data_IF_957727208915
#
_entry.id   IF_957727208915
#
_cell.length_a   1.000
_cell.length_b   1.000
_cell.length_c   1.000
_cell.angle_alpha   90.00
_cell.angle_beta   90.00
_cell.angle_gamma   90.00
#
_symmetry.space_group_name_H-M   'P 1'
#
loop_
_entity.id
_entity.type
_entity.pdbx_description
1 polymer ?
#
# COMPACT_ATOMS: atom_id res chain seq x y z
N UNK A 1 50.85 7.55 -43.85
CA UNK A 1 51.29 6.69 -44.86
C UNK A 1 50.94 5.12 -44.62
N UNK A 2 50.14 4.69 -45.70
CA UNK A 2 49.78 3.12 -46.51
C UNK A 2 48.55 3.66 -46.55
N UNK A 3 47.71 3.27 -48.02
CA UNK A 3 46.81 3.02 -48.68
C UNK A 3 46.33 1.87 -49.04
N UNK A 4 45.25 2.15 -49.89
CA UNK A 4 44.60 0.93 -50.17
C UNK A 4 43.39 -0.34 -49.66
N UNK A 5 42.35 -0.51 -50.17
CA UNK A 5 41.77 -0.70 -51.56
C UNK A 5 41.08 -1.98 -51.20
N UNK A 6 39.91 -2.09 -51.17
CA UNK A 6 39.26 -2.52 -52.72
C UNK A 6 39.07 -3.81 -52.92
N UNK A 7 37.39 -3.97 -53.32
CA UNK A 7 36.88 -5.06 -53.90
C UNK A 7 36.05 -6.42 -53.16
N UNK A 8 34.40 -6.24 -53.46
CA UNK A 8 33.73 -6.58 -54.03
C UNK A 8 33.55 -8.09 -54.26
N UNK A 9 31.83 -8.10 -53.67
CA UNK A 9 30.87 -9.26 -54.38
C UNK A 9 30.33 -9.98 -53.63
N UNK A 10 28.92 -10.24 -53.31
CA UNK A 10 28.19 -11.59 -53.08
C UNK A 10 27.22 -11.11 -52.80
N UNK A 11 25.72 -10.99 -53.82
CA UNK A 11 24.72 -11.19 -53.09
C UNK A 11 24.50 -12.40 -52.74
N UNK A 12 23.31 -12.76 -51.72
CA UNK A 12 22.41 -13.68 -51.94
C UNK A 12 21.38 -13.49 -50.79
N UNK A 13 20.51 -13.35 -51.36
CA UNK A 13 18.49 -13.23 -50.80
C UNK A 13 18.85 -14.07 -50.44
N UNK A 14 17.96 -14.32 -48.93
CA UNK A 14 17.10 -15.25 -48.75
C UNK A 14 15.98 -14.77 -47.24
N UNK A 15 14.59 -14.70 -48.20
CA UNK A 15 13.52 -15.05 -47.50
C UNK A 15 13.16 -13.59 -46.34
N UNK A 16 12.39 -12.87 -46.72
CA UNK A 16 11.20 -12.27 -45.62
C UNK A 16 10.17 -13.20 -44.96
N UNK A 17 10.28 -14.26 -43.60
CA UNK A 17 9.89 -14.86 -42.85
C UNK A 17 8.69 -14.24 -42.45
N UNK A 18 7.46 -13.71 -43.27
CA UNK A 18 6.19 -13.32 -42.79
C UNK A 18 5.52 -14.26 -40.93
N UNK A 19 6.08 -14.35 -40.20
CA UNK A 19 5.27 -15.02 -38.99
C UNK A 19 3.76 -14.46 -38.94
N UNK A 20 2.64 -15.16 -39.24
CA UNK A 20 1.48 -14.71 -39.00
C UNK A 20 0.89 -14.61 -38.04
N UNK A 21 0.21 -13.86 -38.38
CA UNK A 21 -1.42 -13.28 -36.85
C UNK A 21 -2.19 -14.60 -37.10
N UNK A 22 -2.83 -15.08 -36.00
CA UNK A 22 -4.23 -15.85 -35.90
C UNK A 22 -5.20 -15.43 -36.13
N UNK A 23 -5.94 -15.19 -37.74
CA UNK A 23 -7.07 -14.89 -37.93
C UNK A 23 -8.26 -15.36 -36.87
N UNK A 24 -9.03 -14.57 -36.34
CA UNK A 24 -10.12 -15.03 -35.68
C UNK A 24 -11.02 -15.70 -36.79
N UNK A 25 -12.17 -16.59 -36.11
CA UNK A 25 -13.18 -17.06 -36.87
C UNK A 25 -14.60 -15.87 -36.85
N UNK A 26 -15.00 -15.83 -38.24
CA UNK A 26 -16.41 -15.03 -38.15
C UNK A 26 -17.53 -15.17 -37.23
N UNK A 27 -18.08 -14.49 -36.58
CA UNK A 27 -18.91 -14.74 -36.07
C UNK A 27 -20.61 -14.94 -36.58
N UNK A 28 -21.26 -15.61 -36.50
CA UNK A 28 -22.70 -15.62 -37.17
C UNK A 28 -23.56 -14.82 -37.05
N UNK A 29 -24.21 -14.80 -38.05
CA UNK A 29 -25.11 -13.39 -38.33
C UNK A 29 -26.17 -14.19 -37.85
N UNK A 30 -26.96 -13.59 -36.60
CA UNK A 30 -28.11 -14.15 -36.24
C UNK A 30 -29.20 -13.13 -37.31
N UNK A 31 -30.11 -14.07 -37.90
CA UNK A 31 -31.20 -13.85 -38.46
C UNK A 31 -32.38 -13.15 -37.99
N UNK A 32 -32.90 -11.93 -39.02
CA UNK A 32 -34.12 -11.74 -38.42
C UNK A 32 -34.96 -12.60 -39.04
N UNK A 33 -35.81 -13.22 -37.56
CA UNK A 33 -37.32 -13.30 -38.33
C UNK A 33 -38.36 -12.55 -36.96
N UNK A 34 -39.04 -11.68 -37.73
CA UNK A 34 -40.05 -11.12 -37.27
C UNK A 34 -41.90 -11.86 -36.70
N UNK A 35 -41.43 -11.88 -35.60
CA UNK A 35 -42.92 -11.97 -35.56
C UNK A 35 -43.84 -10.70 -34.05
N UNK A 36 -44.21 -9.46 -34.62
CA UNK A 36 -45.14 -9.08 -34.02
C UNK A 36 -46.30 -9.52 -34.58
N UNK A 37 -47.42 -9.63 -33.28
CA UNK A 37 -49.03 -9.48 -32.88
C UNK A 37 -49.10 -9.94 -31.68
N UNK A 38 -49.54 -8.83 -31.08
CA UNK A 38 -50.55 -9.12 -30.23
C UNK A 38 -50.16 -9.35 -28.30
N UNK A 39 -50.04 -8.21 -27.26
CA UNK A 39 -51.52 -7.30 -27.18
C UNK A 39 -50.71 -6.44 -26.45
N UNK A 40 -51.15 -5.12 -26.97
CA UNK A 40 -51.11 -3.89 -26.18
C UNK A 40 -52.76 -3.12 -26.05
N UNK A 41 -52.74 -4.36 -24.50
CA UNK A 41 -54.69 -4.12 -23.94
C UNK A 41 -54.24 -4.74 -22.77
N UNK A 42 -53.24 -3.91 -21.66
CA UNK A 42 -53.90 -4.63 -20.62
C UNK A 42 -53.17 -3.03 -19.15
N UNK A 43 -52.74 -1.96 -19.77
CA UNK A 43 -52.98 -0.55 -19.04
C UNK A 43 -54.10 -0.05 -18.77
N UNK A 44 -54.59 0.40 -17.31
CA UNK A 44 -55.81 0.57 -17.04
C UNK A 44 -56.84 0.10 -16.87
N UNK A 45 -56.61 -1.01 -15.31
CA UNK A 45 -57.93 -0.74 -14.36
C UNK A 45 -57.14 -1.55 -13.22
N UNK A 46 -57.61 -1.05 -12.10
CA UNK A 46 -56.91 -1.40 -10.67
C UNK A 46 -56.09 -0.34 -9.83
N UNK A 47 -56.30 1.06 -10.13
CA UNK A 47 -56.01 1.88 -8.96
C UNK A 47 -57.01 1.39 -8.13
N UNK A 48 -56.77 1.75 -6.61
CA UNK A 48 -57.65 1.36 -5.31
C UNK A 48 -57.74 0.05 -5.13
N UNK A 49 -57.13 -0.17 -3.84
CA UNK A 49 -57.66 -0.41 -2.30
C UNK A 49 -56.76 -1.32 -1.55
N UNK A 50 -55.83 -0.42 -1.05
CA UNK A 50 -54.59 -0.63 0.61
C UNK A 50 -54.54 0.29 0.70
N UNK A 51 -54.58 0.56 2.29
CA UNK A 51 -54.59 1.72 3.13
C UNK A 51 -52.43 2.04 3.40
N UNK A 52 -52.17 2.82 3.61
CA UNK A 52 -50.64 2.95 4.25
C UNK A 52 -50.67 2.38 5.23
N UNK A 53 -50.18 1.86 5.71
CA UNK A 53 -49.19 1.48 7.57
C UNK A 53 -48.36 2.91 8.19
N UNK A 54 -49.08 3.31 8.89
CA UNK A 54 -48.35 4.05 9.44
C UNK A 54 -47.11 3.79 10.22
N UNK A 55 -45.97 4.04 10.22
CA UNK A 55 -44.89 3.54 11.35
C UNK A 55 -44.74 4.72 11.58
N UNK A 56 -44.14 4.95 12.74
CA UNK A 56 -44.01 5.82 13.56
C UNK A 56 -42.62 6.20 13.62
N UNK A 57 -42.24 7.62 12.58
CA UNK A 57 -41.23 7.54 12.70
C UNK A 57 -40.07 8.36 13.90
N UNK A 58 -39.16 7.05 14.35
CA UNK A 58 -38.01 7.15 15.42
C UNK A 58 -37.31 8.25 14.77
N UNK A 59 -36.16 8.96 15.89
CA UNK A 59 -35.43 10.21 15.58
C UNK A 59 -34.36 9.58 15.14
N UNK A 60 -33.70 9.90 13.72
CA UNK A 60 -32.44 9.31 13.23
C UNK A 60 -31.19 10.01 14.20
N UNK A 61 -29.99 9.43 14.97
CA UNK A 61 -29.50 10.29 15.08
C UNK A 61 -28.68 10.87 14.43
N UNK A 62 -27.96 11.82 14.45
CA UNK A 62 -27.15 12.51 13.84
C UNK A 62 -25.37 11.53 12.70
N UNK A 63 -25.83 11.04 12.07
CA UNK A 63 -24.73 10.43 11.39
C UNK A 63 -23.61 11.29 11.06
N UNK A 64 -22.49 11.21 11.53
CA UNK A 64 -21.36 11.86 11.36
C UNK A 64 -21.15 11.22 9.47
N UNK A 65 -20.30 11.84 9.16
CA UNK A 65 -20.04 11.27 7.79
C UNK A 65 -18.97 10.25 7.73
N UNK A 66 -19.43 9.07 6.77
CA UNK A 66 -19.01 7.75 6.76
C UNK A 66 -17.45 7.68 6.32
N UNK A 67 -16.09 7.27 6.56
CA UNK A 67 -15.05 7.49 5.95
C UNK A 67 -15.00 6.96 4.44
N UNK A 68 -14.08 7.75 3.25
CA UNK A 68 -13.96 6.96 2.30
C UNK A 68 -13.33 5.59 1.85
N UNK A 69 -13.86 5.05 1.21
CA UNK A 69 -13.87 3.48 0.59
C UNK A 69 -12.57 3.56 -0.54
N UNK A 70 -11.84 2.56 -0.63
CA UNK A 70 -10.45 2.45 -1.44
C UNK A 70 -10.05 1.00 -1.86
N UNK A 71 -10.41 0.36 -2.37
CA UNK A 71 -9.95 -0.54 -3.27
C UNK A 71 -7.92 -0.90 -3.34
N UNK A 72 -7.78 -1.69 -1.87
CA UNK A 72 -6.10 -1.91 -1.94
C UNK A 72 -6.10 -3.27 -2.73
N UNK A 73 -4.73 -3.36 -3.30
CA UNK A 73 -4.33 -4.81 -3.98
C UNK A 73 -4.60 -5.17 -5.22
N UNK A 74 -4.40 -5.09 -6.77
CA UNK A 74 -4.63 -5.70 -7.82
C UNK A 74 -3.52 -7.05 -7.97
N UNK A 75 -3.23 -7.41 -6.46
CA UNK A 75 -2.18 -8.73 -6.40
C UNK A 75 -3.36 -10.05 -6.53
N UNK A 76 -4.23 -9.97 -6.03
CA UNK A 76 -5.18 -10.74 -5.79
C UNK A 76 -6.34 -11.14 -6.44
N UNK A 77 -6.32 -9.77 -7.64
CA UNK A 77 -7.68 -10.48 -8.62
C UNK A 77 -7.30 -11.60 -9.74
N UNK A 78 -8.41 -11.67 -9.23
CA UNK A 78 -8.90 -13.26 -9.95
C UNK A 78 -8.81 -12.83 -11.78
N UNK A 79 -8.89 -11.84 -12.23
CA UNK A 79 -8.83 -11.51 -13.25
C UNK A 79 -8.90 -10.00 -14.33
N UNK A 80 -8.24 -9.46 -14.65
CA UNK A 80 -8.18 -8.32 -15.23
C UNK A 80 -9.56 -7.66 -15.45
N UNK A 81 -10.25 -8.86 -16.30
CA UNK A 81 -11.90 -7.85 -16.73
C UNK A 81 -12.56 -7.68 -14.90
N UNK A 82 -12.50 -8.49 -13.80
CA UNK A 82 -12.89 -8.48 -12.71
C UNK A 82 -12.46 -7.36 -12.01
N UNK A 83 -11.18 -6.72 -12.04
CA UNK A 83 -10.57 -6.03 -11.58
C UNK A 83 -11.18 -4.43 -12.14
N UNK A 84 -11.46 -4.72 -13.08
CA UNK A 84 -11.95 -3.43 -14.36
C UNK A 84 -13.27 -3.35 -13.59
N UNK A 85 -14.11 -4.18 -13.81
CA UNK A 85 -15.67 -3.78 -13.28
C UNK A 85 -15.92 -4.17 -11.67
N UNK A 86 -15.04 -4.16 -10.94
CA UNK A 86 -14.92 -4.03 -9.32
C UNK A 86 -14.72 -2.62 -9.54
N UNK A 87 -13.51 -1.83 -10.10
CA UNK A 87 -13.73 -0.24 -9.85
C UNK A 87 -14.31 -0.09 -10.20
N UNK A 88 -15.00 0.32 -11.66
CA UNK A 88 -16.45 0.51 -11.79
C UNK A 88 -17.32 0.83 -11.18
N UNK A 89 -17.78 -0.59 -10.73
CA UNK A 89 -19.00 -0.86 -9.47
C UNK A 89 -18.70 0.23 -8.34
N UNK A 90 -17.46 0.08 -7.59
CA UNK A 90 -17.27 1.19 -6.79
C UNK A 90 -17.21 2.25 -6.86
N UNK A 91 -16.69 3.06 -7.99
CA UNK A 91 -17.01 4.00 -8.48
C UNK A 91 -18.83 4.62 -8.67
N UNK A 92 -19.23 3.78 -9.54
CA UNK A 92 -20.68 4.23 -9.65
C UNK A 92 -21.80 4.33 -8.09
N UNK A 93 -21.34 3.09 -7.29
CA UNK A 93 -22.32 2.29 -6.65
C UNK A 93 -21.60 3.37 -5.08
N UNK A 94 -20.48 2.74 -4.93
CA UNK A 94 -20.23 3.16 -3.21
C UNK A 94 -19.67 5.18 -3.44
N UNK A 95 -20.93 6.01 -2.82
CA UNK A 95 -20.88 7.25 -2.60
C UNK A 95 -19.32 7.83 -2.13
N UNK A 96 -18.58 7.15 -1.21
CA UNK A 96 -17.36 7.42 -0.61
C UNK A 96 -15.97 7.04 -1.22
N UNK A 97 -16.03 6.08 -2.33
CA UNK A 97 -14.80 5.96 -3.04
C UNK A 97 -14.55 7.17 -3.67
N UNK A 98 -12.99 6.65 -3.41
CA UNK A 98 -12.19 8.04 -3.51
C UNK A 98 -10.95 7.37 -4.35
N UNK A 99 -10.71 6.47 -5.44
CA UNK A 99 -10.08 5.85 -6.12
C UNK A 99 -9.64 4.73 -6.08
N UNK A 100 -8.01 3.99 -6.91
CA UNK A 100 -7.58 2.77 -6.92
C UNK A 100 -5.93 2.74 -6.69
N UNK A 101 -5.47 1.82 -6.29
CA UNK A 101 -4.26 1.28 -6.37
C UNK A 101 -3.82 0.67 -7.77
N UNK A 102 -4.26 0.42 -8.35
CA UNK A 102 -4.43 -0.46 -9.92
C UNK A 102 -4.11 0.75 -10.93
N UNK A 103 -2.92 0.98 -11.41
CA UNK A 103 -2.42 1.85 -12.24
C UNK A 103 -3.54 0.72 -13.85
N UNK A 104 -3.73 -0.14 -14.01
CA UNK A 104 -4.15 -0.54 -15.13
C UNK A 104 -5.91 -0.38 -15.08
N UNK A 105 -6.45 -0.36 -13.88
CA UNK A 105 -7.82 0.12 -13.59
C UNK A 105 -8.10 1.36 -13.94
N UNK A 106 -7.15 2.48 -13.48
CA UNK A 106 -7.09 4.05 -13.34
C UNK A 106 -7.44 4.29 -14.60
N UNK A 107 -5.93 4.04 -15.70
CA UNK A 107 -5.43 4.34 -16.86
C UNK A 107 -6.84 3.70 -18.17
N UNK A 108 -7.08 2.75 -17.77
CA UNK A 108 -7.81 1.53 -18.60
C UNK A 108 -9.28 2.62 -18.72
N UNK A 109 -10.20 2.35 -17.78
CA UNK A 109 -11.36 2.96 -17.07
C UNK A 109 -11.38 4.27 -17.58
N UNK A 110 -10.08 5.45 -16.98
CA UNK A 110 -10.03 6.59 -17.34
C UNK A 110 -10.21 6.21 -19.21
N UNK A 111 -9.89 6.16 -19.91
CA UNK A 111 -9.71 5.95 -21.60
C UNK A 111 -11.43 5.51 -21.58
N UNK A 112 -11.86 4.64 -21.45
CA UNK A 112 -13.42 4.14 -21.74
C UNK A 112 -14.17 5.45 -21.02
N UNK A 113 -14.14 5.85 -20.05
CA UNK A 113 -15.59 6.59 -19.58
C UNK A 113 -14.84 7.93 -20.23
N UNK A 114 -13.60 8.54 -20.77
CA UNK A 114 -13.71 10.12 -21.74
C UNK A 114 -14.25 9.22 -22.85
N UNK A 115 -14.08 8.20 -23.85
CA UNK A 115 -14.76 7.58 -25.01
C UNK A 115 -15.65 7.98 -24.86
N UNK A 116 -17.32 7.78 -24.17
CA UNK A 116 -17.68 7.05 -23.51
C UNK A 116 -18.38 8.07 -22.46
N UNK A 117 -19.43 8.65 -22.42
CA UNK A 117 -20.63 9.12 -21.87
C UNK A 117 -20.97 7.62 -20.51
N UNK A 118 -20.71 7.93 -19.43
CA UNK A 118 -21.26 7.00 -18.32
C UNK A 118 -22.19 7.28 -17.61
N UNK A 119 -23.87 6.85 -17.34
CA UNK A 119 -23.95 7.75 -16.63
C UNK A 119 -24.14 8.17 -15.24
N UNK A 120 -24.25 8.78 -14.45
CA UNK A 120 -23.45 9.34 -13.07
C UNK A 120 -21.89 9.39 -12.78
N UNK A 121 -20.86 9.21 -14.02
CA UNK A 121 -19.35 10.15 -14.10
C UNK A 121 -19.60 11.29 -14.41
N UNK A 122 -19.08 11.91 -13.42
CA UNK A 122 -18.49 13.46 -13.72
C UNK A 122 -16.97 13.74 -14.44
N UNK A 123 -16.95 13.87 -15.37
CA UNK A 123 -15.50 14.44 -16.09
C UNK A 123 -15.01 15.55 -15.92
N UNK A 124 -14.21 16.30 -15.11
CA UNK A 124 -14.14 17.64 -14.90
C UNK A 124 -12.20 18.26 -15.52
N UNK A 125 -11.98 19.23 -16.44
CA UNK A 125 -10.62 19.09 -16.69
C UNK A 125 -10.06 17.51 -17.37
N UNK A 126 -10.71 17.36 -17.80
CA UNK A 126 -9.77 16.01 -18.66
C UNK A 126 -9.94 15.11 -17.38
N UNK A 127 -10.71 14.80 -16.48
CA UNK A 127 -10.48 14.18 -15.43
C UNK A 127 -11.69 13.40 -15.12
N UNK A 128 -11.29 11.71 -15.08
CA UNK A 128 -13.08 11.18 -14.35
C UNK A 128 -12.89 11.01 -12.77
N UNK A 129 -14.09 12.16 -12.36
CA UNK A 129 -14.22 12.38 -11.10
C UNK A 129 -14.10 10.67 -10.22
N UNK A 130 -13.20 11.01 -9.01
CA UNK A 130 -13.34 9.69 -8.27
C UNK A 130 -12.45 8.97 -8.84
N UNK A 131 -11.54 8.40 -10.03
CA UNK A 131 -10.84 7.77 -10.54
C UNK A 131 -9.14 7.89 -10.17
N UNK A 132 -9.16 8.38 -9.19
CA UNK A 132 -7.85 8.66 -8.24
C UNK A 132 -6.84 7.31 -8.17
N UNK A 133 -5.60 7.75 -8.64
CA UNK A 133 -4.80 6.58 -8.23
C UNK A 133 -4.24 7.11 -6.67
N UNK A 134 -4.10 6.10 -5.98
CA UNK A 134 -3.74 5.86 -4.56
C UNK A 134 -2.14 4.80 -4.26
N UNK A 135 -1.59 5.49 -3.35
CA UNK A 135 -0.44 4.59 -3.24
C UNK A 135 0.02 5.31 -1.73
N UNK A 136 0.42 4.37 -0.92
CA UNK A 136 1.50 4.45 0.17
C UNK A 136 3.34 3.86 -0.14
N UNK A 137 3.78 4.01 0.67
CA UNK A 137 5.06 3.39 0.07
C UNK A 137 5.10 1.46 1.12
N UNK A 138 5.42 0.55 1.13
CA UNK A 138 5.21 -0.76 1.16
C UNK A 138 6.23 -1.29 2.29
N UNK A 139 5.92 -2.51 2.77
CA UNK A 139 7.35 -2.91 3.89
C UNK A 139 8.37 -3.14 3.16
N UNK A 140 8.50 -3.26 1.87
CA UNK A 140 9.79 -4.14 1.24
C UNK A 140 10.86 -2.58 1.20
N UNK A 141 10.31 -1.27 1.61
CA UNK A 141 11.25 -0.16 1.79
C UNK A 141 11.68 -0.05 2.48
N UNK A 142 11.47 -0.73 3.62
CA UNK A 142 11.79 -0.49 4.98
C UNK A 142 12.85 -1.96 5.46
N UNK A 143 11.93 -3.19 5.17
CA UNK A 143 13.01 -4.30 5.50
C UNK A 143 13.93 -4.54 4.37
N UNK A 144 14.53 -3.61 3.24
CA UNK A 144 15.70 -3.43 2.00
C UNK A 144 16.12 -2.61 3.09
N UNK A 145 16.12 -1.50 3.16
CA UNK A 145 16.50 -0.31 4.24
C UNK A 145 17.36 -0.81 5.17
N UNK A 146 16.55 -1.72 6.46
CA UNK A 146 17.12 -2.29 7.32
C UNK A 146 18.09 -3.11 7.04
N UNK A 147 18.04 -4.03 6.28
CA UNK A 147 18.83 -5.20 5.27
C UNK A 147 20.06 -4.62 5.55
N UNK A 148 20.17 -3.24 4.55
CA UNK A 148 21.34 -2.22 3.94
C UNK A 148 21.80 -1.89 5.23
N UNK A 149 20.80 -1.18 6.16
CA UNK A 149 21.50 -0.15 6.83
C UNK A 149 21.07 -0.13 8.55
N UNK A 150 21.23 -1.57 8.93
CA UNK A 150 20.96 -1.89 10.37
C UNK A 150 21.91 -1.56 11.38
N UNK A 151 23.12 -1.18 10.87
CA UNK A 151 24.24 -0.63 11.56
C UNK A 151 23.76 0.73 12.88
N UNK A 152 22.90 1.38 11.72
CA UNK A 152 22.30 2.57 12.37
C UNK A 152 21.40 2.69 13.26
N UNK A 153 20.27 1.38 13.35
CA UNK A 153 19.20 0.76 14.67
C UNK A 153 20.44 0.47 15.35
N UNK A 154 21.83 -0.31 15.40
CA UNK A 154 22.63 -0.08 16.71
C UNK A 154 23.27 0.74 17.14
N UNK A 155 23.84 1.62 16.60
CA UNK A 155 23.74 3.13 16.44
C UNK A 155 23.21 3.83 17.43
N UNK A 156 21.94 4.16 17.30
CA UNK A 156 21.07 4.51 17.83
C UNK A 156 20.38 3.80 19.33
N UNK A 157 20.76 2.46 19.72
CA UNK A 157 20.46 1.63 20.47
C UNK A 157 21.44 2.06 21.60
N UNK A 158 21.08 1.40 22.69
CA UNK A 158 21.72 1.12 23.62
C UNK A 158 21.75 -0.45 24.56
N UNK A 159 23.29 -0.71 25.08
CA UNK A 159 23.55 -1.94 25.13
C UNK A 159 23.31 -3.27 23.74
N UNK A 160 23.33 -2.65 22.94
CA UNK A 160 23.72 -3.53 21.67
C UNK A 160 22.14 -3.83 21.06
N UNK A 161 20.80 -3.36 21.87
CA UNK A 161 19.88 -3.44 21.38
C UNK A 161 19.12 -2.43 19.98
N UNK A 162 18.73 -2.45 18.75
CA UNK A 162 18.25 -2.38 17.82
C UNK A 162 17.07 -1.33 18.11
N UNK A 163 17.07 -0.11 17.78
CA UNK A 163 16.33 0.44 17.26
C UNK A 163 15.83 0.93 16.09
N UNK A 164 14.36 1.53 15.93
CA UNK A 164 13.76 1.37 14.21
C UNK A 164 14.43 3.12 13.35
N UNK A 165 15.79 3.06 13.34
CA UNK A 165 15.98 4.08 12.78
C UNK A 165 16.33 3.79 11.52
N UNK A 166 16.38 2.69 10.90
CA UNK A 166 16.45 2.24 9.30
C UNK A 166 14.59 2.45 8.90
N UNK A 167 13.87 2.15 9.97
CA UNK A 167 12.58 2.45 9.26
C UNK A 167 11.68 4.11 8.99
N UNK A 168 12.96 4.74 10.22
CA UNK A 168 12.55 5.95 9.91
C UNK A 168 13.09 6.77 9.02
N UNK A 169 14.43 6.14 8.30
CA UNK A 169 15.34 6.84 7.96
C UNK A 169 14.27 6.62 5.91
N UNK A 170 14.23 5.04 5.98
CA UNK A 170 13.72 4.88 4.92
C UNK A 170 12.14 5.69 4.73
N UNK A 171 11.17 6.08 5.28
CA UNK A 171 10.04 7.23 5.63
C UNK A 171 10.54 8.62 4.92
N UNK A 172 12.24 8.75 5.56
CA UNK A 172 12.55 10.31 5.05
C UNK A 172 12.78 10.26 3.69
N UNK A 173 13.57 9.42 3.17
CA UNK A 173 13.77 9.09 2.02
C UNK A 173 13.03 9.07 1.20
N UNK A 174 11.86 8.21 1.28
CA UNK A 174 10.92 8.36 0.56
C UNK A 174 9.42 9.67 0.23
N UNK A 175 10.00 10.33 1.57
CA UNK A 175 9.19 12.23 1.44
C UNK A 175 10.04 12.98 0.41
N UNK A 176 11.32 12.64 0.60
CA UNK A 176 12.41 13.56 -0.02
C UNK A 176 12.20 13.16 -1.77
N UNK A 177 12.38 11.89 -2.17
CA UNK A 177 12.03 11.73 -3.45
C UNK A 177 10.80 11.84 -4.00
N UNK A 178 9.50 11.88 -3.31
CA UNK A 178 8.23 11.58 -4.24
C UNK A 178 8.13 13.21 -3.77
N UNK A 179 8.09 13.96 -2.80
CA UNK A 179 8.13 15.74 -2.76
C UNK A 179 6.84 16.03 -2.25
N UNK A 180 6.12 15.95 -1.31
CA UNK A 180 5.02 16.49 -0.58
C UNK A 180 4.44 15.84 0.92
N UNK A 181 4.59 16.84 1.07
CA UNK A 181 4.24 16.67 3.31
C UNK A 181 2.58 16.45 3.18
N UNK A 182 2.24 16.82 2.70
CA UNK A 182 0.72 17.11 2.80
C UNK A 182 -0.27 15.47 3.27
N UNK A 183 0.54 14.28 2.74
CA UNK A 183 0.08 12.82 2.42
C UNK A 183 1.21 12.07 3.10
N UNK A 184 1.98 12.35 3.71
CA UNK A 184 3.27 11.81 4.58
C UNK A 184 2.77 10.94 5.21
N UNK A 185 2.58 9.86 4.95
CA UNK A 185 2.28 8.36 5.59
C UNK A 185 3.43 7.52 6.06
N UNK A 186 3.00 7.63 7.80
CA UNK A 186 4.01 6.05 8.26
C UNK A 186 3.22 4.82 8.11
N UNK A 187 3.41 3.65 7.66
CA UNK A 187 3.58 2.69 8.01
C UNK A 187 4.52 1.91 8.93
N UNK A 188 3.92 1.87 10.12
CA UNK A 188 4.55 1.82 11.52
C UNK A 188 4.95 0.16 11.54
N UNK A 189 4.06 -0.37 11.21
CA UNK A 189 4.37 -2.02 11.97
C UNK A 189 5.16 -2.58 11.53
N UNK A 190 6.05 -2.66 10.62
CA UNK A 190 7.27 -3.69 9.59
C UNK A 190 8.06 -4.18 10.91
N UNK A 191 8.36 -3.58 11.85
CA UNK A 191 9.22 -3.96 13.00
C UNK A 191 8.40 -4.16 14.13
N UNK A 192 7.07 -3.18 14.38
CA UNK A 192 6.44 -3.05 15.80
C UNK A 192 5.89 -2.03 15.58
N UNK A 193 4.31 -1.29 15.41
CA UNK A 193 4.08 0.04 16.03
C UNK A 193 4.63 0.53 17.08
N UNK A 194 5.06 0.30 18.35
CA UNK A 194 5.14 1.01 19.55
C UNK A 194 6.72 1.41 19.57
N UNK A 195 7.49 0.45 19.22
CA UNK A 195 8.80 0.53 18.77
C UNK A 195 9.02 1.62 17.61
N UNK A 196 8.14 1.64 16.83
CA UNK A 196 8.66 3.17 15.41
C UNK A 196 8.18 4.20 16.08
N UNK A 197 6.63 4.00 16.82
CA UNK A 197 6.53 5.32 17.55
C UNK A 197 7.26 6.17 18.41
N UNK A 198 8.08 5.00 19.44
CA UNK A 198 8.75 5.73 20.75
C UNK A 198 10.13 6.09 19.83
N UNK A 199 10.74 5.38 18.82
CA UNK A 199 11.95 6.03 17.49
C UNK A 199 11.74 7.43 17.33
N UNK A 200 10.17 7.25 16.16
CA UNK A 200 9.83 8.75 15.64
C UNK A 200 9.75 10.06 17.27
N UNK A 201 9.22 9.71 17.87
CA UNK A 201 8.87 10.53 19.27
C UNK A 201 10.55 11.32 19.53
N UNK A 202 11.31 10.15 19.38
CA UNK A 202 12.65 10.46 20.19
C UNK A 202 13.91 11.43 19.09
N UNK A 203 13.72 10.98 17.91
CA UNK A 203 14.45 11.51 16.89
C UNK A 203 13.93 12.86 16.12
N UNK A 204 15.03 13.58 16.40
CA UNK A 204 14.90 15.02 15.95
C UNK A 204 14.84 14.91 14.16
N UNK A 205 14.40 15.82 13.43
CA UNK A 205 14.33 15.67 11.82
C UNK A 205 15.67 16.04 11.85
N UNK A 206 16.38 15.40 10.48
CA UNK A 206 17.80 15.73 10.30
C UNK A 206 18.20 16.72 9.32
N UNK A 207 19.00 18.09 9.92
CA UNK A 207 18.94 19.32 9.20
C UNK A 207 18.83 18.88 7.87
N UNK A 208 19.89 18.59 7.31
CA UNK A 208 19.94 17.95 5.50
C UNK A 208 18.49 17.26 5.30
N UNK A 209 17.58 17.01 5.54
CA UNK A 209 15.91 16.52 4.99
C UNK A 209 15.74 17.84 5.06
N UNK A 210 15.56 18.91 6.35
CA UNK A 210 15.03 20.00 6.09
C UNK A 210 15.41 20.94 4.97
N UNK A 211 16.41 20.94 4.74
CA UNK A 211 17.28 21.54 3.44
C UNK A 211 16.86 20.93 2.40
N UNK A 212 17.19 19.86 1.92
CA UNK A 212 16.40 18.79 1.40
C UNK A 212 14.66 19.71 0.32
N UNK A 213 14.26 19.27 1.84
CA UNK A 213 12.86 19.46 1.40
C UNK A 213 12.53 20.78 1.13
N UNK A 214 13.13 21.74 1.61
CA UNK A 214 13.16 23.23 1.28
C UNK A 214 13.24 23.52 -0.01
N UNK A 215 14.66 23.18 -0.30
CA UNK A 215 14.82 22.91 -1.85
C UNK A 215 13.97 22.25 -2.56
N UNK A 216 13.20 21.40 -2.47
CA UNK A 216 12.29 20.84 -3.42
C UNK A 216 10.98 21.11 -3.19
N UNK A 217 10.51 22.09 -2.20
CA UNK A 217 9.33 21.87 -1.99
C UNK A 217 8.89 23.57 -1.43
N UNK A 218 9.10 24.58 -1.63
CA UNK A 218 9.67 25.87 -1.40
C UNK A 218 8.40 26.60 -1.16
N UNK A 219 7.26 26.08 -1.85
CA UNK A 219 5.97 26.37 -1.11
C UNK A 219 5.13 25.61 -0.53
N UNK A 220 5.73 24.70 0.30
CA UNK A 220 5.29 23.86 1.48
C UNK A 220 5.60 24.63 2.96
N UNK A 221 4.71 24.76 4.02
CA UNK A 221 5.49 25.62 5.30
C UNK A 221 6.41 24.94 5.81
N UNK A 222 7.74 25.54 6.20
CA UNK A 222 8.77 25.05 7.01
C UNK A 222 9.23 24.35 7.53
N UNK A 223 9.67 23.12 7.80
CA UNK A 223 9.82 22.05 8.89
C UNK A 223 10.53 22.91 10.61
N UNK A 224 10.03 23.08 11.14
CA UNK A 224 10.42 23.85 12.55
C UNK A 224 11.48 23.27 13.24
N UNK A 225 12.77 24.26 13.69
CA UNK A 225 13.98 23.20 14.26
C UNK A 225 13.44 23.00 15.57
N UNK A 226 13.81 21.75 15.69
CA UNK A 226 13.39 20.98 16.93
C UNK A 226 12.02 19.67 16.59
N UNK A 227 11.83 20.02 15.23
CA UNK A 227 10.71 19.23 15.22
C UNK A 227 11.06 17.56 15.21
N UNK A 228 10.18 16.76 15.83
CA UNK A 228 10.41 15.42 15.53
C UNK A 228 10.22 14.66 14.34
N UNK A 229 10.26 13.20 13.97
CA UNK A 229 10.20 12.80 12.67
C UNK A 229 8.70 12.49 12.69
N UNK A 230 8.39 12.04 14.02
CA UNK A 230 7.16 12.04 14.12
C UNK A 230 5.68 13.10 13.77
N UNK A 231 6.02 14.23 13.88
CA UNK A 231 5.57 15.92 13.62
C UNK A 231 5.42 15.82 11.76
N UNK A 232 5.86 15.30 11.51
CA UNK A 232 6.16 15.18 10.15
C UNK A 232 4.53 13.64 9.33
N UNK A 233 4.74 13.16 9.89
CA UNK A 233 3.80 11.83 9.54
C UNK A 233 2.23 12.49 10.31
N UNK A 234 1.70 12.79 8.78
CA UNK A 234 0.19 13.24 8.70
C UNK A 234 -0.55 12.23 8.97
N UNK A 235 -0.50 11.18 8.52
CA UNK A 235 -1.80 9.71 8.59
C UNK A 235 -0.28 9.12 8.40
N UNK A 236 -1.28 8.04 9.73
CA UNK A 236 -1.10 6.38 9.87
C UNK A 236 -1.60 5.63 9.33
N UNK A 237 -0.98 4.32 8.61
CA UNK A 237 -1.24 3.47 7.90
C UNK A 237 -1.66 2.08 9.01
N UNK A 238 -2.25 1.57 9.32
CA UNK A 238 -2.55 0.58 10.42
C UNK A 238 -2.34 -0.94 9.26
N UNK A 239 -1.79 -1.88 9.22
CA UNK A 239 -1.97 -3.04 8.50
C UNK A 239 -1.41 -4.46 8.91
N UNK A 240 -0.91 -4.44 10.57
CA UNK A 240 -1.18 -5.16 11.62
C UNK A 240 -1.56 -5.10 12.46
N UNK A 241 -1.83 -5.94 13.73
CA UNK A 241 -2.02 -5.97 14.91
C UNK A 241 -3.41 -5.35 15.14
N UNK A 242 -4.16 -5.54 16.88
CA UNK A 242 -5.45 -4.48 16.77
C UNK A 242 -5.39 -3.50 16.29
N UNK A 243 -6.14 -3.05 15.68
CA UNK A 243 -6.50 -1.83 15.01
C UNK A 243 -6.89 -0.82 16.27
N UNK A 244 -7.85 -1.12 17.22
CA UNK A 244 -8.58 -0.30 18.15
C UNK A 244 -7.18 0.63 19.09
N UNK A 245 -6.09 -1.25 19.64
CA UNK A 245 -5.53 -0.47 20.48
C UNK A 245 -4.05 -0.04 19.61
N UNK A 246 -4.15 -0.30 18.64
CA UNK A 246 -2.65 0.98 17.78
C UNK A 246 -2.98 2.10 17.83
N UNK A 247 -4.37 2.31 17.00
CA UNK A 247 -4.71 3.53 17.05
C UNK A 247 -4.85 4.41 18.13
N UNK A 248 -5.58 3.77 19.39
CA UNK A 248 -5.14 4.52 20.53
C UNK A 248 -3.81 4.75 21.18
N UNK A 249 -2.58 4.18 20.85
CA UNK A 249 -1.00 3.71 21.24
C UNK A 249 -0.58 5.17 20.49
N UNK A 250 -1.09 5.88 18.84
CA UNK A 250 -0.80 6.86 18.07
C UNK A 250 -1.50 7.99 18.78
N UNK A 251 -2.65 7.82 18.85
CA UNK A 251 -3.31 9.49 19.42
C UNK A 251 -2.49 9.72 20.40
N UNK A 252 -2.47 8.76 21.73
CA UNK A 252 -1.67 9.02 23.13
C UNK A 252 -0.29 9.79 22.40
N UNK A 253 0.50 8.81 21.91
CA UNK A 253 1.91 9.59 21.17
C UNK A 253 1.52 10.89 20.91
N UNK A 254 0.43 11.09 19.99
CA UNK A 254 0.05 12.51 19.78
C UNK A 254 0.13 13.68 20.78
N UNK A 255 -0.99 12.63 21.60
CA UNK A 255 -1.08 14.04 22.38
C UNK A 255 -0.21 14.50 23.56
N UNK A 256 0.88 13.52 24.06
CA UNK A 256 2.11 13.49 24.62
C UNK A 256 3.11 14.54 24.02
N UNK A 257 3.03 14.26 22.96
CA UNK A 257 3.83 15.55 22.10
C UNK A 257 3.50 16.76 21.83
N UNK A 258 2.06 16.51 21.43
CA UNK A 258 1.56 18.12 21.67
C UNK A 258 1.71 18.83 22.88
N UNK A 259 2.11 18.41 24.31
CA UNK A 259 2.02 18.98 25.43
C UNK A 259 3.59 19.39 25.20
N UNK A 260 4.47 18.45 24.70
CA UNK A 260 6.05 18.92 24.61
C UNK A 260 6.09 19.91 23.55
N UNK A 261 5.44 19.81 22.58
CA UNK A 261 5.68 20.94 21.08
C UNK A 261 5.02 22.09 21.90
N UNK A 262 4.25 22.77 22.93
CA UNK A 262 3.73 23.70 23.46
C UNK A 262 5.06 24.07 24.30
N UNK A 263 5.34 23.41 24.97
CA UNK A 263 6.86 23.76 25.90
C UNK A 263 7.62 24.41 25.14
N UNK A 264 7.93 23.87 23.98
CA UNK A 264 9.18 24.12 23.17
C UNK A 264 8.99 24.93 22.62
N UNK A 265 7.38 26.31 22.29
CA UNK A 265 7.01 27.10 21.61
C UNK A 265 6.72 26.52 20.00
N UNK A 266 6.62 25.23 19.84
CA UNK A 266 6.20 25.32 18.44
C UNK A 266 4.71 25.13 17.74
N UNK A 267 4.44 25.04 16.94
CA UNK A 267 3.21 25.17 16.13
C UNK A 267 2.15 23.97 16.85
N UNK A 268 1.35 24.20 16.90
CA UNK A 268 0.47 22.73 17.40
C UNK A 268 0.46 22.25 16.08
N UNK A 269 0.39 20.33 16.39
CA UNK A 269 0.35 19.70 15.48
C UNK A 269 -1.14 19.29 15.28
N UNK A 270 -1.14 18.95 14.17
CA UNK A 270 -2.76 18.41 13.68
C UNK A 270 -2.51 17.07 14.19
N UNK A 271 -4.18 16.85 14.38
CA UNK A 271 -4.37 15.36 14.78
C UNK A 271 -3.82 14.38 13.65
N UNK A 272 -3.45 12.98 14.25
CA UNK A 272 -2.90 12.53 13.40
C UNK A 272 -4.17 11.64 12.57
N UNK A 273 -4.22 11.72 11.01
CA UNK A 273 -5.31 10.75 10.68
C UNK A 273 -4.85 8.99 10.43
N UNK A 274 -6.26 8.08 11.10
CA UNK A 274 -5.41 6.69 10.63
C UNK A 274 -6.27 6.24 9.77
N UNK A 275 -5.33 5.06 8.84
CA UNK A 275 -5.90 4.38 7.78
C UNK A 275 -5.51 2.88 8.26
N UNK A 276 -6.69 2.24 7.54
CA UNK A 276 -7.15 0.45 8.23
C UNK A 276 -6.85 0.10 6.74
N UNK A 277 -5.92 -1.18 6.62
CA UNK A 277 -5.50 -1.27 4.98
C UNK A 277 -5.60 -3.15 5.18
N UNK A 278 -6.15 -3.97 6.29
CA UNK A 278 -5.80 -5.33 6.42
C UNK A 278 -7.15 -5.52 7.26
N UNK A 279 -7.90 -5.10 5.78
CA UNK A 279 -9.46 -5.76 6.16
C UNK A 279 -9.91 -7.37 5.34
N UNK A 280 -10.43 -8.17 6.37
CA UNK A 280 -11.02 -9.30 5.62
C UNK A 280 -12.05 -9.71 5.56
N UNK A 281 -13.75 -9.03 5.94
CA UNK A 281 -14.67 -8.67 5.52
C UNK A 281 -15.01 -7.42 5.76
N UNK A 282 -17.12 -7.65 4.96
CA UNK A 282 -17.41 -6.52 5.49
C UNK A 282 -18.21 -6.37 6.47
N UNK A 283 -18.06 -7.32 7.40
CA UNK A 283 -18.14 -6.96 9.26
C UNK A 283 -17.20 -6.16 9.51
N UNK A 284 -15.90 -6.10 9.32
CA UNK A 284 -14.72 -5.62 9.76
C UNK A 284 -14.70 -4.10 9.34
N UNK A 285 -15.22 -4.30 7.87
CA UNK A 285 -15.53 -2.31 7.63
C UNK A 285 -16.03 -2.04 8.23
N UNK A 286 -17.75 -2.75 8.47
CA UNK A 286 -18.43 -1.95 9.00
C UNK A 286 -18.34 -1.59 10.49
N UNK A 287 -17.75 -2.43 11.27
CA UNK A 287 -17.35 -2.48 12.51
C UNK A 287 -16.17 -0.96 12.70
N UNK A 288 -15.04 -0.92 11.84
CA UNK A 288 -14.56 0.39 11.60
C UNK A 288 -15.23 1.50 11.71
N UNK A 289 -16.20 1.37 10.85
CA UNK A 289 -16.70 2.57 10.55
C UNK A 289 -18.05 3.11 11.83
N UNK A 290 -18.50 2.30 12.27
CA UNK A 290 -18.90 2.43 13.79
C UNK A 290 -18.20 3.34 14.99
N UNK A 291 -16.86 3.14 14.58
CA UNK A 291 -15.92 3.31 15.72
C UNK A 291 -16.32 5.09 15.68
N UNK A 292 -15.96 5.31 17.23
CA UNK A 292 -15.57 6.70 17.31
C UNK A 292 -15.01 7.51 16.46
N UNK A 293 -15.54 8.57 16.31
CA UNK A 293 -14.80 9.71 15.29
C UNK A 293 -13.31 9.87 15.53
N UNK A 294 -12.86 9.93 16.56
CA UNK A 294 -11.43 9.55 16.76
C UNK A 294 -11.00 8.68 16.48
N UNK A 295 -11.45 7.66 16.49
CA UNK A 295 -10.77 6.68 16.05
C UNK A 295 -10.78 5.98 15.00
N UNK A 296 -11.80 6.13 14.19
CA UNK A 296 -12.47 5.72 12.70
C UNK A 296 -11.36 6.10 11.98
N UNK A 297 -11.27 5.71 11.04
CA UNK A 297 -10.47 5.41 9.56
C UNK A 297 -10.37 6.32 8.99
N UNK A 298 -9.92 7.47 8.48
CA UNK A 298 -10.31 8.48 7.59
C UNK A 298 -10.03 7.59 6.03
N UNK A 299 -9.36 6.21 6.03
CA UNK A 299 -9.47 5.36 4.76
C UNK A 299 -10.08 4.25 5.38
N UNK A 300 -10.41 3.25 4.27
CA UNK A 300 -10.25 1.86 4.59
C UNK A 300 -10.12 1.29 2.85
N UNK A 301 -9.00 0.25 2.98
CA UNK A 301 -7.89 0.40 2.24
C UNK A 301 -8.69 -1.97 1.84
N UNK A 302 -9.35 -2.18 1.20
CA UNK A 302 -9.61 -3.51 1.34
C UNK A 302 -9.59 -4.07 -0.10
N UNK A 303 -8.64 -5.66 -0.52
CA UNK A 303 -8.35 -6.25 -1.63
C UNK A 303 -8.87 -7.30 -1.83
N UNK A 304 -8.46 -8.02 -1.59
CA UNK A 304 -9.33 -9.97 -1.81
C UNK A 304 -10.55 -9.99 -1.36
N UNK A 305 -11.32 -8.82 -0.12
CA UNK A 305 -12.70 -8.65 0.14
C UNK A 305 -13.46 -8.44 -1.09
N UNK A 306 -13.05 -7.35 -2.12
CA UNK A 306 -13.79 -6.93 -2.98
C UNK A 306 -13.62 -7.88 -4.72
N UNK A 307 -12.90 -8.48 -4.37
CA UNK A 307 -12.21 -9.38 -6.04
C UNK A 307 -13.37 -10.49 -5.47
N UNK A 308 -14.51 -10.26 -4.81
CA UNK A 308 -15.40 -11.04 -4.28
C UNK A 308 -15.70 -12.46 -5.26
N UNK A 309 -14.93 -13.21 -5.08
CA UNK A 309 -14.85 -14.58 -5.13
C UNK A 309 -15.84 -15.36 -3.94
N UNK A 310 -17.13 -15.05 -4.28
CA UNK A 310 -17.98 -16.30 -3.32
C UNK A 310 -17.34 -17.69 -3.57
N UNK A 311 -17.25 -18.49 -2.81
CA UNK A 311 -16.89 -19.50 -3.08
C UNK A 311 -17.44 -20.41 -3.94
N UNK A 312 -16.83 -20.55 -5.30
CA UNK A 312 -17.17 -21.70 -6.01
C UNK A 312 -17.68 -22.99 -5.69
N UNK A 313 -19.30 -22.95 -5.41
CA UNK A 313 -19.56 -24.41 -5.24
C UNK A 313 -18.89 -25.65 -6.58
N UNK A 314 -18.03 -26.24 -6.19
CA UNK A 314 -17.69 -27.11 -7.21
C UNK A 314 -19.02 -28.01 -8.04
N UNK A 315 -19.61 -27.63 -8.70
CA UNK A 315 -20.99 -28.54 -8.97
C UNK A 315 -20.44 -30.12 -8.96
N UNK A 316 -21.37 -30.71 -8.39
CA UNK A 316 -21.28 -32.50 -7.96
C UNK A 316 -20.97 -32.61 -9.62
N UNK A 317 -20.81 -32.92 -10.23
CA UNK A 317 -21.30 -33.45 -11.90
C UNK A 317 -22.08 -34.46 -11.30
N UNK A 318 -23.44 -34.75 -12.13
CA UNK A 318 -24.08 -35.68 -11.86
C UNK A 318 -23.28 -37.22 -11.79
N UNK A 319 -23.95 -37.74 -10.27
CA UNK A 319 -23.36 -38.82 -10.11
C UNK A 319 -22.39 -39.55 -8.97
N UNK A 320 -23.41 -39.33 -7.99
CA UNK A 320 -23.30 -39.85 -6.57
C UNK A 320 -24.13 -39.58 -5.41
N UNK A 321 -25.44 -40.01 -5.12
CA UNK A 321 -25.91 -40.75 -4.37
C UNK A 321 -25.18 -40.92 -2.61
N UNK A 322 -26.20 -40.38 -1.71
CA UNK A 322 -25.91 -40.67 -0.42
C UNK A 322 -24.58 -40.71 0.05
N UNK A 323 -24.08 -39.76 0.95
CA UNK A 323 -23.25 -39.27 1.77
C UNK A 323 -22.77 -38.07 1.77
N UNK A 324 -22.65 -37.16 3.21
CA UNK A 324 -22.47 -35.81 3.28
C UNK A 324 -20.66 -35.58 2.64
N UNK A 325 -20.55 -35.28 1.30
CA UNK A 325 -19.51 -34.65 1.47
C UNK A 325 -19.66 -33.41 1.37
N UNK A 326 -18.47 -32.87 1.88
CA UNK A 326 -18.68 -31.56 2.18
C UNK A 326 -17.94 -30.61 0.83
N UNK A 327 -19.06 -29.96 0.29
CA UNK A 327 -18.72 -29.53 -0.99
C UNK A 327 -17.35 -28.57 -1.01
N UNK A 328 -16.68 -29.00 -1.87
CA UNK A 328 -15.41 -28.15 -1.67
C UNK A 328 -15.33 -27.06 -2.25
N UNK A 329 -14.68 -25.69 -1.01
CA UNK A 329 -15.27 -24.80 -1.30
C UNK A 329 -14.03 -24.51 -2.17
N UNK A 330 -14.08 -23.75 -3.43
CA UNK A 330 -12.04 -23.06 -3.66
C UNK A 330 -12.10 -21.63 -3.21
N UNK A 331 -11.22 -21.87 -2.23
CA UNK A 331 -10.45 -20.61 -1.63
C UNK A 331 -9.75 -19.85 -2.56
N UNK A 332 -9.74 -18.27 -2.48
CA UNK A 332 -8.12 -18.33 -3.63
C UNK A 332 -6.97 -18.34 -3.03
N UNK A 333 -6.01 -18.58 -3.25
CA UNK A 333 -5.08 -18.89 -3.46
C UNK A 333 -4.04 -17.74 -1.96
N UNK A 334 -3.75 -17.95 -1.15
CA UNK A 334 -3.08 -16.44 -0.33
C UNK A 334 -1.35 -16.71 -0.76
N UNK A 335 -1.12 -16.24 -1.56
CA UNK A 335 -0.04 -15.98 -1.90
C UNK A 335 0.53 -14.50 -1.93
N UNK A 336 1.73 -14.32 -1.27
CA UNK A 336 2.46 -13.08 -1.03
C UNK A 336 3.92 -13.26 -1.68
N UNK A 337 4.37 -11.77 -2.08
CA UNK A 337 5.54 -11.89 -2.20
C UNK A 337 6.19 -10.50 -1.58
N UNK A 338 7.64 -10.94 -0.89
CA UNK A 338 8.29 -10.10 -0.38
C UNK A 338 9.59 -9.52 -0.82
N UNK A 339 10.41 -8.83 -0.25
CA UNK A 339 11.81 -8.49 -0.80
C UNK A 339 12.34 -9.24 0.20
N UNK A 340 13.47 -10.29 -0.05
CA UNK A 340 13.85 -10.78 1.31
C UNK A 340 15.72 -10.37 1.40
N UNK A 341 16.00 -10.13 0.30
CA UNK A 341 17.46 -9.83 -0.25
C UNK A 341 17.10 -8.50 -0.72
N UNK A 342 18.32 -7.54 -0.72
CA UNK A 342 18.33 -6.48 -0.90
C UNK A 342 19.78 -6.54 -2.03
N UNK A 343 21.27 -7.09 -1.66
CA UNK A 343 22.05 -8.08 -2.62
C UNK A 343 22.20 -9.33 -2.96
N UNK A 344 22.47 -9.75 -4.27
CA UNK A 344 22.37 -10.70 -4.61
C UNK A 344 24.12 -11.79 -4.13
N UNK A 345 24.04 -12.59 -3.37
CA UNK A 345 25.39 -13.58 -3.07
C UNK A 345 25.96 -13.40 -4.09
N UNK A 346 27.43 -13.27 -3.72
CA UNK A 346 27.83 -13.14 -2.54
C UNK A 346 28.26 -11.94 -2.53
N UNK A 347 28.03 -10.50 -2.80
CA UNK A 347 28.64 -9.37 -2.97
C UNK A 347 27.19 -8.89 -1.57
N UNK A 348 28.16 -8.79 -0.52
CA UNK A 348 27.70 -8.17 0.31
C UNK A 348 29.11 -7.50 0.99
N UNK A 349 28.94 -5.93 1.25
CA UNK A 349 29.40 -5.24 1.68
C UNK A 349 30.48 -5.73 2.82
N UNK A 350 31.70 -6.19 3.02
CA UNK A 350 32.77 -6.15 3.74
C UNK A 350 32.82 -5.74 5.34
N UNK A 351 32.04 -6.01 6.53
CA UNK A 351 32.79 -5.45 7.43
C UNK A 351 31.13 -5.10 8.33
N UNK A 352 30.29 -5.25 8.13
CA UNK A 352 29.03 -4.84 8.73
C UNK A 352 28.66 -6.40 9.45
N UNK A 353 28.50 -6.54 10.52
CA UNK A 353 26.91 -7.49 10.73
C UNK A 353 25.84 -7.17 9.76
N UNK A 354 25.69 -7.75 8.85
CA UNK A 354 24.44 -7.60 7.72
C UNK A 354 23.23 -8.69 8.27
N UNK A 355 21.99 -8.39 8.32
CA UNK A 355 21.32 -9.01 8.56
C UNK A 355 21.21 -10.09 7.25
N UNK A 356 21.10 -11.02 7.60
CA UNK A 356 20.90 -12.14 6.55
C UNK A 356 19.48 -12.11 5.35
N UNK A 357 18.31 -11.57 6.17
CA UNK A 357 17.30 -11.39 4.98
C UNK A 357 16.85 -10.22 5.67
N UNK A 358 16.25 -9.29 4.20
CA UNK A 358 15.16 -8.29 4.57
C UNK A 358 14.37 -8.82 5.22
N UNK A 359 13.64 -8.17 5.89
CA UNK A 359 12.60 -8.97 7.02
C UNK A 359 11.28 -8.08 7.54
N UNK A 360 9.63 -8.80 7.41
CA UNK A 360 8.99 -7.66 8.51
C UNK A 360 8.60 -8.55 9.51
N UNK A 361 8.40 -8.44 10.80
CA UNK A 361 7.90 -8.88 12.22
C UNK A 361 6.21 -9.20 12.31
N UNK A 362 6.12 -7.11 12.08
CA UNK A 362 4.38 -7.06 12.39
C UNK A 362 4.47 -6.80 14.01
N UNK A 363 3.24 -6.03 14.21
CA UNK A 363 2.62 -6.51 15.54
C UNK A 363 1.83 -7.54 16.41
N UNK A 364 1.68 -8.61 15.61
CA UNK A 364 1.17 -9.67 15.52
C UNK A 364 2.82 -10.94 15.80
N UNK A 365 2.65 -11.84 16.96
CA UNK A 365 3.40 -12.65 17.12
C UNK A 365 3.34 -13.62 16.12
N UNK A 366 4.55 -14.35 15.46
CA UNK A 366 4.48 -15.94 14.40
C UNK A 366 4.03 -15.30 13.13
N UNK A 367 3.99 -14.27 12.92
CA UNK A 367 3.94 -13.82 11.55
C UNK A 367 5.64 -12.73 10.76
N UNK A 368 6.42 -13.75 11.14
CA UNK A 368 7.77 -13.11 11.06
C UNK A 368 8.00 -13.73 9.21
N UNK A 369 8.22 -12.62 8.45
CA UNK A 369 8.88 -13.23 7.00
C UNK A 369 9.74 -12.48 6.56
N UNK A 370 10.60 -13.70 6.02
CA UNK A 370 12.21 -13.60 5.90
C UNK A 370 12.19 -14.30 4.92
N UNK A 371 13.53 -14.53 3.93
CA UNK A 371 13.72 -15.70 3.08
C UNK A 371 13.99 -17.03 3.59
N UNK A 372 12.67 -17.62 2.64
CA UNK A 372 12.32 -19.44 3.44
C UNK A 372 13.79 -19.81 3.17
N UNK A 373 14.93 -19.65 2.42
CA UNK A 373 15.70 -20.76 2.08
C UNK A 373 17.14 -20.14 3.09
N UNK A 374 16.55 -19.49 4.48
CA UNK A 374 17.85 -18.99 5.83
C UNK A 374 17.44 -20.56 6.32
N UNK A 375 18.44 -20.75 6.66
CA UNK A 375 19.07 -22.21 7.49
C UNK A 375 18.39 -21.60 9.31
N UNK A 376 17.57 -22.35 10.05
CA UNK A 376 16.94 -22.60 11.08
C UNK A 376 17.96 -21.89 11.90
N UNK A 377 18.89 -21.48 12.38
CA UNK A 377 20.03 -20.31 13.03
C UNK A 377 19.88 -19.51 12.43
N UNK A 378 19.81 -18.97 11.45
CA UNK A 378 20.05 -17.47 11.01
C UNK A 378 18.41 -16.83 11.12
N UNK A 379 17.51 -17.84 10.67
CA UNK A 379 15.87 -17.32 11.08
C UNK A 379 15.89 -16.80 12.35
N UNK A 380 16.22 -17.61 13.34
CA UNK A 380 15.93 -17.61 14.96
C UNK A 380 16.74 -16.61 15.59
N UNK A 381 18.09 -16.21 14.84
CA UNK A 381 18.76 -15.30 15.37
C UNK A 381 18.13 -13.45 14.78
N UNK A 382 17.99 -14.02 13.27
CA UNK A 382 16.73 -12.76 13.07
C UNK A 382 15.37 -12.63 13.98
N UNK A 383 14.90 -13.50 14.13
CA UNK A 383 13.94 -13.38 15.12
C UNK A 383 14.16 -12.41 16.52
N UNK A 384 14.50 -12.98 17.18
CA UNK A 384 15.20 -12.61 18.47
C UNK A 384 16.10 -10.93 18.32
N UNK A 385 16.43 -10.85 17.31
CA UNK A 385 17.19 -9.54 17.13
C UNK A 385 15.47 -9.14 16.72
N UNK A 386 14.72 -8.68 15.82
CA UNK A 386 13.21 -8.25 15.54
C UNK A 386 12.54 -7.89 16.97
N UNK A 387 12.66 -9.05 17.53
CA UNK A 387 11.92 -9.32 19.32
C UNK A 387 12.21 -8.18 19.98
N UNK A 388 13.70 -8.24 19.73
CA UNK A 388 14.46 -7.01 20.44
C UNK A 388 14.11 -5.50 20.16
N UNK A 389 14.19 -5.44 19.22
CA UNK A 389 13.76 -3.67 18.31
C UNK A 389 12.47 -3.76 18.46
N UNK A 390 11.50 -4.40 18.44
CA UNK A 390 9.76 -4.41 18.89
C UNK A 390 9.10 -3.95 20.22
N UNK A 391 10.38 -4.70 21.32
CA UNK A 391 10.16 -4.15 22.51
C UNK A 391 11.25 -2.55 23.15
N UNK A 392 12.27 -2.26 22.05
CA UNK A 392 12.28 -0.76 22.35
C UNK A 392 11.79 0.46 22.54
N UNK A 393 11.15 0.85 23.50
CA UNK A 393 9.65 2.03 23.69
C UNK A 393 10.79 2.72 24.12
N UNK A 394 11.44 2.64 25.32
CA UNK A 394 12.42 3.00 25.76
C UNK A 394 13.66 3.97 24.72
N UNK A 395 14.12 4.30 24.50
CA UNK A 395 15.12 5.36 23.23
C UNK A 395 15.61 6.65 23.31
N UNK A 396 17.21 6.42 23.57
CA UNK A 396 17.70 7.67 23.64
C UNK A 396 17.54 9.00 22.88
N UNK A 397 17.35 9.78 22.77
CA UNK A 397 17.41 10.90 21.83
C UNK A 397 18.24 11.29 20.73
N UNK A 398 19.37 11.17 22.18
CA UNK A 398 20.28 11.91 21.25
C UNK A 398 21.07 11.04 20.39
N UNK A 399 20.48 9.74 20.55
CA UNK A 399 21.81 8.76 20.09
C UNK A 399 20.75 8.18 18.79
N UNK A 400 19.73 8.30 18.47
CA UNK A 400 18.52 8.13 17.38
C UNK A 400 18.47 9.36 16.68
N UNK A 401 18.90 10.81 17.29
CA UNK A 401 18.96 11.86 16.42
C UNK A 401 20.19 12.00 15.34
N UNK A 402 20.95 11.34 16.11
CA UNK A 402 22.14 11.45 15.72
C UNK A 402 22.36 9.76 14.42
N UNK A 403 22.22 8.80 14.79
CA UNK A 403 22.25 7.52 13.83
C UNK A 403 21.79 7.68 12.72
N UNK A 404 20.14 8.60 13.15
CA UNK A 404 18.94 8.87 11.92
C UNK A 404 19.91 10.11 10.60
N UNK A 405 20.52 10.84 11.40
CA UNK A 405 21.80 12.14 10.76
C UNK A 405 22.44 11.46 9.78
N UNK A 406 23.37 10.81 10.59
CA UNK A 406 24.34 10.26 9.95
C UNK A 406 23.96 9.23 9.25
N UNK A 407 22.91 8.60 9.33
CA UNK A 407 22.42 7.51 8.63
C UNK A 407 22.02 7.94 6.81
N UNK A 408 21.03 9.34 7.37
CA UNK A 408 20.12 10.38 6.40
C UNK A 408 21.70 10.74 4.85
N UNK A 409 22.54 11.48 6.07
CA UNK A 409 24.01 12.05 5.19
C UNK A 409 24.50 11.02 4.51
N UNK A 410 24.96 9.84 4.83
CA UNK A 410 25.64 8.98 4.40
C UNK A 410 24.97 8.19 3.09
N UNK A 411 23.77 8.09 3.10
CA UNK A 411 22.58 7.73 1.84
C UNK A 411 22.71 8.95 0.48
N UNK A 412 21.93 10.41 1.35
CA UNK A 412 21.99 11.06 0.12
C UNK A 412 23.05 12.04 -0.06
N UNK A 413 24.29 12.38 0.13
CA UNK A 413 25.83 12.72 0.67
C UNK A 413 27.24 12.03 0.27
N UNK A 414 27.08 10.43 0.67
CA UNK A 414 27.82 9.93 0.44
C UNK A 414 27.81 8.97 -0.32
N UNK A 415 26.73 8.86 -0.92
CA UNK A 415 25.90 7.68 -1.74
C UNK A 415 26.03 6.60 -1.67
N UNK A 416 26.24 6.03 -0.57
CA UNK A 416 26.85 4.16 -0.49
C UNK A 416 25.64 3.29 -0.36
N UNK A 417 24.83 3.72 -1.53
CA UNK A 417 23.83 2.69 -2.08
C UNK A 417 23.99 2.85 -3.64
N UNK A 418 24.76 4.01 -3.65
CA UNK A 418 24.24 3.88 -5.26
C UNK A 418 25.48 3.78 -6.39
N UNK A 419 26.80 3.09 -5.36
CA UNK A 419 28.16 2.11 -6.31
C UNK A 419 26.99 0.76 -7.03
N UNK A 420 27.19 0.54 -8.30
CA UNK A 420 26.34 -0.50 -8.80
C UNK A 420 28.22 -1.28 -8.78
N UNK A 421 28.18 -2.51 -8.51
CA UNK A 421 29.34 -3.56 -8.59
C UNK A 421 29.95 -3.51 -9.84
N UNK A 422 29.21 -3.32 -10.86
CA UNK A 422 29.23 -3.05 -12.37
C UNK A 422 30.49 -1.96 -13.01
N UNK A 423 30.94 -1.00 -11.92
CA UNK A 423 31.76 -0.32 -12.12
C UNK A 423 33.27 -0.46 -11.81
N UNK A 424 33.45 -1.67 -11.15
CA UNK A 424 34.65 -1.29 -10.25
C UNK A 424 35.40 -2.66 -11.35
N UNK A 425 35.08 -2.97 -12.35
CA UNK A 425 35.83 -4.08 -13.47
C UNK A 425 36.51 -3.46 -14.50
N UNK A 426 36.91 -1.93 -14.27
CA UNK A 426 37.56 -1.18 -15.21
C UNK A 426 38.16 -0.26 -15.13
N UNK A 427 39.70 -1.03 -14.05
CA UNK A 427 40.95 -0.36 -13.91
C UNK A 427 42.07 -1.26 -13.53
#
# INVERSE_FOLDING_TARGET
>A
MGEGGGGTGGRRRSSAGRVGIPRLPPFPRARERTTQRHLSARRAAHAATSPPLDLPSLPRPPFAPAPPLRPGEPRRSSDRVYLLLQNLFCMLHLKQWIGTSSIAAAECLHSVLMEHSCPGVEVRDGQVDRLTLIGTHAHEMQSVTQQLLCKYDYEGGDGGAPVCVSALLAHLLFMVINGRMEHATALCDTFGTRAFVAAALAADVPQEFIDDMAAKMPAEPPIPKGAKVFDLMKVWRLDSGDYREIAKDVLFAWEKRCMQAREQGLPQLPRPRIMNSNLESVDEVLEMMSLEEELRPIALGFGTLMDGFVPFHVGSGSGAANGALENPSLNMASVVMKAVQAYGPPHMPRGFKSMSSASKLGDEDGKLQVDPRLGEADREDLLHELQRMKQQVQVDPVKVSKALADGYHAVTRLNILGESPASSQGK
#
